data_IF_259880464012
#
_entry.id   IF_259880464012
#
_cell.length_a   1.000
_cell.length_b   1.000
_cell.length_c   1.000
_cell.angle_alpha   90.00
_cell.angle_beta   90.00
_cell.angle_gamma   90.00
#
_symmetry.space_group_name_H-M   'P 1'
#
loop_
_entity.id
_entity.type
_entity.pdbx_description
1 polymer ?
#
# COMPACT_ATOMS: atom_id res chain seq x y z
N UNK A 1 -17.77 4.45 1.53
CA UNK A 1 -17.34 2.98 1.65
C UNK A 1 -18.08 1.95 2.09
N UNK A 2 -19.27 2.46 3.12
CA UNK A 2 -20.04 1.84 3.56
C UNK A 2 -21.15 1.31 2.39
N UNK A 3 -21.96 2.45 1.86
CA UNK A 3 -22.60 1.83 0.82
C UNK A 3 -22.32 1.12 -0.46
N UNK A 4 -20.96 0.63 -0.41
CA UNK A 4 -19.89 0.26 -1.68
C UNK A 4 -20.26 -1.52 -0.92
N UNK A 5 -19.52 -1.38 0.53
CA UNK A 5 -19.78 -2.66 1.11
C UNK A 5 -21.31 -3.14 1.32
N UNK A 6 -22.25 -2.46 1.50
CA UNK A 6 -23.96 -2.61 1.19
C UNK A 6 -24.31 -3.49 0.23
N UNK A 7 -23.94 -2.73 -0.99
CA UNK A 7 -23.48 -3.17 -2.56
C UNK A 7 -23.28 -4.64 -2.63
N UNK A 8 -21.82 -4.87 -2.39
CA UNK A 8 -21.27 -6.17 -1.88
C UNK A 8 -22.13 -7.31 -1.72
N UNK A 9 -22.91 -7.17 -0.54
CA UNK A 9 -23.28 -7.78 0.29
C UNK A 9 -24.61 -8.41 -0.89
N UNK A 10 -25.17 -7.85 -1.89
CA UNK A 10 -25.69 -8.35 -2.83
C UNK A 10 -25.28 -9.05 -3.78
N UNK A 11 -23.64 -9.22 -4.29
CA UNK A 11 -23.36 -8.90 -5.46
C UNK A 11 -22.44 -10.56 -5.15
N UNK A 12 -23.50 -11.70 -6.22
CA UNK A 12 -23.15 -13.14 -5.61
C UNK A 12 -21.64 -13.45 -6.66
N UNK A 13 -21.02 -12.45 -7.91
CA UNK A 13 -19.79 -12.69 -8.21
C UNK A 13 -19.12 -11.36 -8.49
N UNK A 14 -18.27 -11.25 -8.53
CA UNK A 14 -17.08 -10.39 -8.37
C UNK A 14 -16.12 -10.70 -9.31
N UNK A 15 -15.75 -9.70 -10.36
CA UNK A 15 -14.86 -9.44 -11.21
C UNK A 15 -13.94 -8.58 -10.55
N UNK A 16 -12.56 -9.06 -10.36
CA UNK A 16 -11.80 -8.07 -10.39
C UNK A 16 -9.82 -8.56 -11.00
N UNK A 17 -10.04 -8.50 -12.28
CA UNK A 17 -9.10 -8.72 -13.10
C UNK A 17 -8.10 -7.59 -13.69
N UNK A 18 -6.64 -7.70 -13.16
CA UNK A 18 -5.50 -6.58 -13.40
C UNK A 18 -4.71 -7.12 -14.95
N UNK A 19 -4.36 -6.44 -15.12
CA UNK A 19 -2.78 -6.55 -16.23
C UNK A 19 -1.27 -6.35 -16.09
N UNK A 20 -1.66 -5.83 -14.67
CA UNK A 20 -0.35 -5.58 -13.64
C UNK A 20 -0.16 -5.95 -12.58
N UNK A 21 1.27 -6.15 -11.81
CA UNK A 21 1.29 -6.22 -10.40
C UNK A 21 0.36 -6.08 -9.51
N UNK A 22 -0.72 -6.35 -9.04
CA UNK A 22 -1.25 -5.66 -8.13
C UNK A 22 -1.05 -5.49 -6.59
N UNK A 23 -0.50 -4.51 -5.91
CA UNK A 23 0.02 -4.02 -4.54
C UNK A 23 -0.56 -5.48 -3.74
N UNK A 24 -2.01 -5.01 -3.48
CA UNK A 24 -2.79 -5.59 -2.86
C UNK A 24 -4.15 -6.66 -3.21
N UNK A 25 -5.00 -5.72 -3.67
CA UNK A 25 -6.12 -6.06 -4.07
C UNK A 25 -7.50 -5.91 -3.36
N UNK A 26 -7.18 -4.37 -2.86
CA UNK A 26 -8.50 -4.25 -2.24
C UNK A 26 -9.98 -4.12 -2.30
N UNK A 27 -10.44 -4.06 -3.96
CA UNK A 27 -11.72 -4.27 -4.38
C UNK A 27 -12.29 -5.80 -3.83
N UNK A 28 -11.19 -6.84 -4.42
CA UNK A 28 -10.81 -8.07 -4.41
C UNK A 28 -11.51 -8.62 -3.21
N UNK A 29 -10.44 -7.95 -1.84
CA UNK A 29 -10.70 -8.46 -0.73
C UNK A 29 -12.08 -7.82 0.05
N UNK A 30 -12.38 -6.72 -0.73
CA UNK A 30 -13.99 -6.06 -0.07
C UNK A 30 -15.29 -6.79 -0.31
N UNK A 31 -14.64 -7.33 -1.37
CA UNK A 31 -15.85 -8.71 -2.56
C UNK A 31 -15.98 -9.99 -1.38
N UNK A 32 -14.82 -10.21 -1.07
CA UNK A 32 -14.45 -11.69 -0.21
C UNK A 32 -15.17 -11.52 0.95
N UNK A 33 -15.02 -10.45 1.47
CA UNK A 33 -15.42 -10.24 3.05
C UNK A 33 -17.25 -10.30 3.04
N UNK A 34 -17.79 -10.23 2.27
CA UNK A 34 -18.88 -10.60 1.97
C UNK A 34 -19.82 -11.40 1.02
N UNK A 35 -18.98 -12.48 1.22
CA UNK A 35 -19.44 -14.23 0.38
C UNK A 35 -18.99 -13.68 -0.98
N UNK A 36 -19.36 -12.65 -1.68
CA UNK A 36 -18.97 -12.59 -3.47
C UNK A 36 -18.06 -13.69 -3.78
N UNK A 37 -18.37 -14.73 -4.81
CA UNK A 37 -17.31 -15.35 -5.62
C UNK A 37 -16.46 -14.42 -6.24
N UNK A 38 -15.46 -14.46 -6.00
CA UNK A 38 -14.16 -13.39 -6.90
C UNK A 38 -13.77 -14.35 -7.83
N UNK A 39 -13.78 -13.62 -9.05
CA UNK A 39 -13.19 -13.87 -10.22
C UNK A 39 -11.70 -13.16 -10.87
N UNK A 40 -10.27 -13.35 -10.10
CA UNK A 40 -9.03 -12.62 -10.16
C UNK A 40 -8.51 -13.02 -11.16
N UNK A 41 -7.11 -12.23 -11.74
CA UNK A 41 -6.11 -12.54 -12.38
C UNK A 41 -5.10 -13.11 -11.32
N UNK A 42 -4.42 -13.61 -11.79
CA UNK A 42 -3.04 -14.37 -11.13
C UNK A 42 -2.03 -13.05 -10.85
N UNK A 43 -2.04 -12.21 -10.39
CA UNK A 43 -1.24 -10.99 -10.47
C UNK A 43 -1.04 -9.95 -9.46
N UNK A 44 0.21 -9.95 -8.60
CA UNK A 44 0.51 -9.53 -7.21
C UNK A 44 -0.19 -10.39 -6.16
N UNK A 45 -0.28 -9.55 -5.33
CA UNK A 45 -1.15 -9.38 -4.17
C UNK A 45 -3.09 -10.15 -4.59
N UNK A 46 -3.40 -9.83 -5.58
CA UNK A 46 -4.84 -10.62 -5.84
C UNK A 46 -4.88 -11.99 -5.38
N UNK A 47 -4.22 -13.24 -6.02
CA UNK A 47 -4.16 -14.39 -5.34
C UNK A 47 -4.12 -14.34 -3.56
N UNK A 48 -3.81 -13.29 -2.89
CA UNK A 48 -4.02 -13.52 -1.40
C UNK A 48 -5.40 -13.14 -0.92
N UNK A 49 -6.37 -12.45 -1.57
CA UNK A 49 -7.06 -12.05 -0.96
C UNK A 49 -8.19 -12.86 -0.78
N UNK A 50 -8.10 -14.11 -1.34
CA UNK A 50 -9.96 -14.83 -0.93
C UNK A 50 -8.70 -16.10 -1.12
N UNK A 51 -9.19 -17.57 -0.53
CA UNK A 51 -8.72 -18.86 -0.62
C UNK A 51 -10.03 -19.97 -1.49
N UNK A 52 -10.51 -19.18 -2.04
CA UNK A 52 -12.20 -19.79 -2.78
C UNK A 52 -12.16 -19.41 -4.38
N UNK A 53 -11.86 -18.25 -4.03
CA UNK A 53 -11.87 -17.34 -5.83
C UNK A 53 -11.03 -17.97 -6.72
N UNK A 54 -11.79 -17.55 -7.95
CA UNK A 54 -11.56 -18.24 -9.55
C UNK A 54 -10.10 -17.29 -9.87
N UNK A 55 -9.17 -18.13 -9.91
CA UNK A 55 -7.57 -17.48 -10.28
C UNK A 55 -7.32 -18.02 -11.43
N UNK A 56 -7.71 -16.90 -12.67
CA UNK A 56 -7.16 -16.93 -13.74
C UNK A 56 -5.61 -16.56 -14.33
N UNK A 57 -5.01 -17.92 -14.58
CA UNK A 57 -3.81 -17.99 -15.08
C UNK A 57 -3.36 -17.12 -16.31
N UNK A 58 -4.13 -16.03 -16.37
CA UNK A 58 -3.96 -15.47 -17.66
C UNK A 58 -4.90 -14.62 -18.05
N UNK A 59 -5.18 -13.36 -18.03
CA UNK A 59 -6.22 -12.53 -18.64
C UNK A 59 -6.71 -12.67 -19.99
N UNK A 60 -7.32 -14.03 -20.22
CA UNK A 60 -8.10 -14.06 -21.23
C UNK A 60 -10.00 -14.44 -21.63
N UNK A 61 -10.06 -13.54 -22.43
CA UNK A 61 -12.11 -13.40 -22.52
C UNK A 61 -12.61 -14.47 -22.40
N UNK A 62 -12.19 -15.68 -23.35
CA UNK A 62 -13.23 -16.55 -23.43
C UNK A 62 -12.28 -17.44 -22.70
N UNK A 63 -11.49 -17.54 -21.56
CA UNK A 63 -11.62 -18.01 -20.26
C UNK A 63 -12.48 -17.21 -19.63
N UNK A 64 -12.59 -16.41 -18.99
CA UNK A 64 -13.45 -15.28 -17.92
C UNK A 64 -14.68 -15.94 -18.49
N UNK A 65 -15.06 -15.88 -19.67
CA UNK A 65 -16.57 -16.29 -20.13
C UNK A 65 -17.02 -17.48 -19.48
N UNK A 66 -16.30 -18.42 -19.86
CA UNK A 66 -16.23 -19.78 -19.52
C UNK A 66 -16.21 -19.86 -18.00
N UNK A 67 -15.36 -19.14 -17.27
CA UNK A 67 -15.43 -19.21 -15.93
C UNK A 67 -16.74 -18.70 -15.47
N UNK A 68 -17.10 -17.40 -15.63
CA UNK A 68 -18.40 -16.66 -15.71
C UNK A 68 -19.82 -17.42 -15.33
N UNK A 69 -20.04 -18.12 -17.26
CA UNK A 69 -20.54 -19.23 -17.56
C UNK A 69 -20.78 -20.25 -16.41
N UNK A 70 -19.76 -20.85 -15.91
CA UNK A 70 -20.06 -22.19 -14.84
C UNK A 70 -20.34 -21.15 -13.48
N UNK A 71 -19.91 -20.47 -13.35
CA UNK A 71 -20.80 -19.92 -11.76
C UNK A 71 -22.11 -19.40 -11.71
N UNK A 72 -22.58 -19.10 -13.25
CA UNK A 72 -24.24 -18.57 -13.39
C UNK A 72 -24.77 -19.57 -13.54
N UNK A 73 -24.34 -20.68 -14.32
CA UNK A 73 -25.46 -21.88 -14.35
C UNK A 73 -25.40 -22.80 -13.81
N UNK A 74 -24.41 -22.89 -12.80
CA UNK A 74 -24.25 -23.96 -11.40
C UNK A 74 -24.21 -23.01 -10.13
N UNK A 75 -25.94 -22.82 -9.37
CA UNK A 75 -25.52 -22.58 -8.05
C UNK A 75 -25.52 -22.81 -7.26
N UNK A 76 -25.63 -24.56 -6.92
CA UNK A 76 -24.97 -25.28 -6.06
C UNK A 76 -23.35 -24.85 -5.84
N UNK A 77 -22.25 -25.24 -6.95
CA UNK A 77 -21.09 -24.42 -7.01
C UNK A 77 -20.97 -23.10 -6.34
N UNK A 78 -21.96 -22.49 -7.20
CA UNK A 78 -21.46 -20.77 -6.67
C UNK A 78 -22.12 -20.51 -5.33
N UNK A 79 -22.90 -20.73 -4.49
CA UNK A 79 -23.35 -21.04 -3.16
C UNK A 79 -22.03 -21.75 -2.28
N UNK A 80 -21.64 -22.94 -2.98
CA UNK A 80 -20.58 -23.18 -2.38
C UNK A 80 -19.24 -22.82 -1.94
N UNK A 81 -19.06 -22.12 -3.13
CA UNK A 81 -17.83 -21.09 -2.71
C UNK A 81 -18.39 -19.72 -2.48
N UNK A 82 -19.31 -19.20 -2.44
CA UNK A 82 -19.90 -18.08 -1.38
C UNK A 82 -19.43 -18.66 0.26
N UNK A 83 -20.18 -19.70 0.45
CA UNK A 83 -20.35 -19.80 2.05
C UNK A 83 -18.78 -19.82 3.08
N UNK A 84 -17.88 -20.69 1.61
CA UNK A 84 -16.35 -21.15 2.54
C UNK A 84 -15.85 -19.52 2.45
N UNK A 85 -16.33 -18.64 1.07
CA UNK A 85 -15.02 -17.65 1.65
C UNK A 85 -15.87 -16.57 2.63
N UNK A 86 -17.50 -16.30 2.72
CA UNK A 86 -17.48 -15.89 3.83
C UNK A 86 -16.95 -16.32 5.65
N UNK A 87 -17.03 -17.37 5.75
CA UNK A 87 -16.86 -18.64 6.51
C UNK A 87 -15.79 -18.62 6.98
N UNK A 88 -14.41 -18.78 5.94
CA UNK A 88 -13.27 -18.79 6.71
C UNK A 88 -12.54 -17.61 5.91
N UNK A 89 -12.97 -16.24 6.00
CA UNK A 89 -12.46 -14.77 5.31
C UNK A 89 -11.45 -14.41 6.55
N UNK A 90 -10.00 -14.71 6.62
CA UNK A 90 -9.06 -14.03 7.69
C UNK A 90 -8.97 -12.90 8.14
N UNK A 91 -8.97 -11.63 7.01
CA UNK A 91 -8.86 -10.50 6.64
C UNK A 91 -9.88 -9.55 7.89
N UNK A 92 -10.65 -9.97 8.58
CA UNK A 92 -11.15 -9.37 9.86
C UNK A 92 -10.07 -8.39 10.38
N UNK A 93 -10.59 -7.17 10.73
CA UNK A 93 -9.71 -6.54 12.09
C UNK A 93 -9.10 -7.04 12.71
N UNK A 94 -10.13 -7.84 13.45
CA UNK A 94 -10.20 -8.88 15.13
C UNK A 94 -8.68 -9.99 15.04
N UNK A 95 -8.94 -10.31 13.32
CA UNK A 95 -8.18 -11.44 13.07
C UNK A 95 -6.69 -11.06 13.04
N UNK A 96 -6.57 -10.30 12.06
CA UNK A 96 -5.25 -9.30 11.81
C UNK A 96 -4.76 -8.62 13.11
N UNK A 97 -5.40 -7.75 13.66
CA UNK A 97 -4.94 -7.32 15.28
C UNK A 97 -4.30 -8.90 16.39
N UNK A 98 -4.44 -10.16 16.07
CA UNK A 98 -4.77 -11.03 16.69
C UNK A 98 -3.28 -11.26 16.14
N UNK A 99 -3.00 -11.39 14.92
CA UNK A 99 -1.95 -12.14 14.49
C UNK A 99 -1.20 -11.10 14.43
N UNK A 100 -0.73 -9.92 14.61
CA UNK A 100 -0.10 -8.78 14.67
C UNK A 100 0.75 -8.62 16.30
N UNK A 101 -0.42 -8.95 17.00
CA UNK A 101 0.04 -9.54 18.74
C UNK A 101 0.60 -10.44 18.66
N UNK A 102 0.15 -11.40 17.82
CA UNK A 102 1.31 -13.18 18.18
C UNK A 102 2.56 -12.59 17.77
N UNK A 103 2.92 -11.64 16.22
CA UNK A 103 4.08 -11.70 15.94
C UNK A 103 4.78 -10.69 17.23
N UNK A 104 4.55 -9.87 17.43
CA UNK A 104 4.75 -8.66 18.59
C UNK A 104 5.48 -9.54 19.16
N UNK A 105 4.98 -10.43 20.29
CA UNK A 105 5.21 -11.47 21.21
C UNK A 105 6.37 -12.36 20.99
N UNK A 106 6.26 -12.99 19.70
CA UNK A 106 7.30 -13.65 19.12
C UNK A 106 8.55 -12.81 19.00
N UNK A 107 8.46 -11.84 18.40
CA UNK A 107 9.78 -10.65 18.05
C UNK A 107 10.12 -10.11 19.44
N UNK A 108 9.87 -10.06 20.95
CA UNK A 108 9.99 -9.78 22.14
C UNK A 108 10.48 -10.87 22.89
N UNK A 109 9.93 -12.02 22.13
CA UNK A 109 11.31 -12.86 22.73
C UNK A 109 12.60 -13.59 22.17
N UNK A 110 12.84 -12.65 20.67
CA UNK A 110 13.86 -12.99 19.58
C UNK A 110 14.62 -11.76 19.26
N UNK A 111 14.20 -10.89 20.41
CA UNK A 111 15.08 -9.66 19.85
C UNK A 111 16.11 -9.57 21.49
N UNK A 112 17.14 -10.18 21.82
CA UNK A 112 17.82 -10.03 22.85
C UNK A 112 17.95 -8.19 22.88
N UNK A 113 17.36 -7.49 23.71
CA UNK A 113 17.07 -6.08 24.17
C UNK A 113 17.90 -5.35 22.86
N UNK A 114 16.85 -4.55 22.83
CA UNK A 114 17.12 -3.55 22.14
C UNK A 114 18.32 -2.63 22.56
N UNK A 115 19.51 -2.78 21.58
CA UNK A 115 20.64 -1.58 22.28
C UNK A 115 19.60 0.01 22.30
N UNK A 116 19.83 -0.27 24.06
CA UNK A 116 18.76 1.43 23.97
C UNK A 116 19.93 2.27 23.17
N UNK A 117 19.22 3.19 22.39
CA UNK A 117 19.88 4.23 21.32
C UNK A 117 20.19 4.97 22.32
N UNK A 118 21.53 5.24 22.56
CA UNK A 118 22.55 5.89 23.13
C UNK A 118 22.09 7.49 23.75
N UNK A 119 21.83 7.61 24.33
CA UNK A 119 21.21 8.89 25.15
C UNK A 119 21.35 10.08 23.52
N UNK A 120 20.52 10.39 22.85
CA UNK A 120 20.17 10.93 21.56
C UNK A 120 21.23 11.92 21.70
N UNK A 121 22.57 10.88 20.49
CA UNK A 121 22.82 12.24 19.78
C UNK A 121 21.79 12.81 18.61
N UNK A 122 21.84 14.39 18.54
CA UNK A 122 20.79 14.88 17.51
C UNK A 122 21.45 14.41 16.06
N UNK A 123 20.78 14.10 15.01
CA UNK A 123 21.23 13.22 13.85
C UNK A 123 20.96 14.54 13.04
N UNK A 124 21.72 15.37 11.96
CA UNK A 124 21.32 15.92 10.64
C UNK A 124 21.25 15.16 9.70
N UNK A 125 19.63 15.05 9.27
CA UNK A 125 18.58 14.24 8.66
C UNK A 125 18.59 15.03 7.59
N UNK A 126 19.02 14.57 6.66
CA UNK A 126 18.50 14.77 4.80
C UNK A 126 16.73 13.82 4.20
N UNK A 127 15.57 15.05 4.56
CA UNK A 127 14.56 14.09 4.30
C UNK A 127 13.71 14.47 2.60
N UNK A 128 13.70 13.64 1.70
CA UNK A 128 13.65 13.89 0.64
C UNK A 128 12.05 12.51 0.09
N UNK A 129 11.02 13.77 0.10
CA UNK A 129 9.93 12.66 -0.16
C UNK A 129 8.73 13.73 -1.00
N UNK A 130 7.96 13.46 -0.97
CA UNK A 130 6.42 14.47 -1.87
C UNK A 130 5.91 15.18 -0.48
N UNK A 131 6.12 16.95 -0.23
CA UNK A 131 5.75 17.58 0.87
C UNK A 131 4.01 18.22 0.64
N UNK A 132 4.48 18.24 -0.80
CA UNK A 132 3.09 18.60 -1.57
C UNK A 132 3.08 20.41 -1.32
N UNK A 133 4.11 21.13 -1.09
CA UNK A 133 4.16 22.53 -0.92
C UNK A 133 3.61 23.12 -1.89
N UNK A 134 3.16 22.75 -2.77
CA UNK A 134 2.75 23.77 -4.10
C UNK A 134 0.94 23.65 -4.18
N UNK A 135 0.51 22.89 -3.27
CA UNK A 135 -1.19 23.04 -2.76
C UNK A 135 -1.56 23.33 -1.59
N UNK A 136 -0.93 24.42 -1.04
CA UNK A 136 -1.07 25.29 0.26
C UNK A 136 -1.43 23.77 1.53
N UNK A 137 -0.55 23.12 1.05
CA UNK A 137 -0.34 22.43 2.72
C UNK A 137 -1.77 21.09 2.54
N UNK A 138 -2.56 20.90 1.27
CA UNK A 138 -3.66 20.13 1.65
C UNK A 138 -3.65 19.16 2.01
N UNK A 139 -2.43 18.14 1.63
CA UNK A 139 -1.95 17.10 2.71
C UNK A 139 -1.40 16.83 3.89
N UNK A 140 -1.94 17.22 4.90
CA UNK A 140 -1.54 17.49 6.15
C UNK A 140 -1.36 16.25 6.86
N UNK A 141 -1.64 15.10 6.16
CA UNK A 141 -1.70 13.54 6.53
C UNK A 141 -1.07 12.76 5.42
N UNK A 142 -0.12 13.37 4.95
CA UNK A 142 1.14 13.46 4.09
C UNK A 142 2.13 12.76 5.09
N UNK A 143 2.79 11.30 4.42
CA UNK A 143 3.42 9.93 5.67
C UNK A 143 4.20 11.22 5.90
N UNK A 144 5.25 11.79 4.43
CA UNK A 144 6.09 11.94 4.35
C UNK A 144 6.71 13.05 5.59
N UNK A 145 5.30 14.35 5.82
CA UNK A 145 5.29 15.51 6.64
C UNK A 145 5.04 14.68 7.99
N UNK A 146 4.50 13.29 8.26
CA UNK A 146 4.51 13.33 9.41
C UNK A 146 5.89 12.68 9.67
N UNK A 147 6.29 11.46 8.76
CA UNK A 147 7.78 11.01 9.53
C UNK A 147 8.92 12.16 9.56
N UNK A 148 8.93 13.39 8.99
CA UNK A 148 9.62 14.74 9.13
C UNK A 148 9.36 15.27 10.67
N UNK A 149 8.03 15.12 10.66
CA UNK A 149 7.97 15.99 11.96
C UNK A 149 7.74 15.19 13.33
N UNK A 150 7.95 13.98 13.11
CA UNK A 150 8.69 12.82 13.80
C UNK A 150 10.20 13.49 14.16
N UNK A 151 10.83 13.23 13.17
CA UNK A 151 12.20 13.57 13.25
C UNK A 151 12.44 14.75 14.12
N UNK A 152 11.79 15.53 13.75
CA UNK A 152 11.99 16.94 14.50
C UNK A 152 11.64 17.10 16.21
N UNK A 153 10.65 16.42 15.93
CA UNK A 153 9.98 15.92 17.53
C UNK A 153 10.89 14.89 18.03
N UNK A 154 11.64 14.22 17.62
CA UNK A 154 13.07 13.39 18.89
C UNK A 154 13.83 14.47 18.54
N UNK A 155 13.89 15.65 18.45
CA UNK A 155 15.30 16.54 18.16
C UNK A 155 16.02 16.49 17.54
N UNK A 156 15.95 15.63 16.27
CA UNK A 156 17.03 15.92 15.08
C UNK A 156 16.68 17.11 14.32
N UNK A 157 18.09 17.32 13.89
CA UNK A 157 18.20 18.76 12.65
C UNK A 157 17.82 17.77 10.98
N UNK A 158 16.80 18.69 10.92
CA UNK A 158 16.10 18.04 9.76
C UNK A 158 15.99 18.94 8.71
N UNK A 159 16.32 18.70 7.43
CA UNK A 159 16.65 19.74 6.16
C UNK A 159 15.47 18.84 4.86
N UNK A 160 14.76 19.58 4.96
CA UNK A 160 13.52 18.59 4.06
C UNK A 160 13.57 19.00 2.56
N UNK A 161 13.68 18.06 1.55
CA UNK A 161 13.60 18.31 0.15
C UNK A 161 12.19 17.90 -0.46
N UNK A 162 11.55 18.61 -1.05
CA UNK A 162 9.77 18.35 -1.68
C UNK A 162 10.62 17.98 -2.83
N UNK A 163 10.81 16.43 -3.77
CA UNK A 163 10.96 16.11 -4.69
C UNK A 163 9.73 16.19 -5.74
N UNK A 164 9.17 16.11 -5.92
CA UNK A 164 8.02 16.59 -6.57
C UNK A 164 7.25 17.74 -7.18
N UNK A 165 7.49 18.36 -5.95
CA UNK A 165 7.08 20.16 -6.39
C UNK A 165 8.57 20.68 -6.77
N UNK A 166 9.82 19.94 -6.72
CA UNK A 166 10.96 20.72 -7.54
C UNK A 166 10.54 20.25 -8.93
N UNK A 167 10.58 19.14 -9.21
CA UNK A 167 10.35 18.09 -9.98
C UNK A 167 9.34 19.17 -10.52
N UNK A 168 8.21 19.12 -10.39
CA UNK A 168 6.86 20.00 -10.73
C UNK A 168 7.31 22.05 -11.51
N UNK A 169 7.86 22.13 -10.70
CA UNK A 169 8.13 23.64 -10.59
C UNK A 169 9.24 24.05 -11.51
N UNK A 170 9.97 23.07 -12.10
CA UNK A 170 11.82 23.30 -12.30
C UNK A 170 11.45 22.51 -13.64
N UNK A 171 10.21 22.20 -14.30
CA UNK A 171 10.54 21.79 -15.83
C UNK A 171 10.80 22.86 -17.10
N UNK A 172 11.54 22.58 -17.48
CA UNK A 172 11.60 23.97 -18.60
C UNK A 172 12.08 22.60 -20.26
N UNK A 173 12.58 23.64 -21.08
CA UNK A 173 12.94 22.92 -22.37
C UNK A 173 14.39 22.05 -22.60
N UNK A 174 15.64 22.43 -21.24
CA UNK A 174 16.67 21.75 -21.62
C UNK A 174 16.44 20.65 -20.22
N UNK A 175 15.69 20.57 -19.42
CA UNK A 175 15.01 19.86 -18.20
C UNK A 175 13.80 19.21 -18.25
N UNK A 176 13.61 18.77 -19.30
CA UNK A 176 11.18 18.66 -18.90
C UNK A 176 11.13 17.30 -18.77
N UNK A 177 12.37 16.63 -17.70
CA UNK A 177 11.78 15.50 -16.23
C UNK A 177 12.02 16.45 -15.09
N UNK A 178 12.64 17.81 -15.08
CA UNK A 178 12.93 18.34 -13.94
C UNK A 178 14.13 17.24 -13.08
N UNK A 179 14.50 16.74 -13.49
CA UNK A 179 14.95 15.73 -12.60
C UNK A 179 16.47 15.98 -12.47
N UNK A 180 16.93 16.67 -13.38
CA UNK A 180 18.44 17.48 -13.29
C UNK A 180 18.59 18.32 -12.26
N UNK A 181 17.70 19.11 -12.38
CA UNK A 181 17.42 20.43 -11.05
C UNK A 181 17.57 19.85 -9.79
N UNK A 182 16.31 18.49 -9.55
CA UNK A 182 16.41 17.97 -8.28
C UNK A 182 17.67 17.46 -7.69
N UNK A 183 18.43 16.49 -8.82
CA UNK A 183 19.43 16.41 -8.34
C UNK A 183 20.55 17.13 -7.99
N UNK A 184 20.87 18.31 -8.92
CA UNK A 184 21.88 19.34 -8.35
C UNK A 184 21.41 19.82 -7.05
N UNK A 185 20.24 19.88 -6.68
CA UNK A 185 19.89 20.51 -5.51
C UNK A 185 20.25 19.58 -4.35
N UNK A 186 19.70 18.01 -4.40
CA UNK A 186 20.14 17.13 -3.61
C UNK A 186 21.40 17.23 -3.19
N UNK A 187 22.36 17.04 -4.20
CA UNK A 187 23.32 17.02 -3.72
C UNK A 187 24.57 18.21 -3.51
N UNK A 188 23.79 19.54 -3.54
CA UNK A 188 24.15 20.51 -2.92
C UNK A 188 24.04 20.84 -1.68
N UNK A 189 22.63 20.50 -1.23
CA UNK A 189 21.84 20.31 -0.06
C UNK A 189 22.84 18.98 0.98
N UNK A 190 23.19 18.05 -0.15
CA UNK A 190 24.01 17.26 1.23
C UNK A 190 25.45 17.79 1.02
N UNK A 191 26.24 18.22 0.18
CA UNK A 191 27.58 18.98 0.28
C UNK A 191 27.36 19.75 1.47
N UNK A 192 26.27 21.01 1.65
CA UNK A 192 26.28 21.98 2.84
C UNK A 192 26.08 21.62 3.85
N UNK A 193 24.94 20.83 3.91
CA UNK A 193 24.40 20.44 5.32
C UNK A 193 25.13 19.01 5.98
N UNK A 194 25.67 18.38 4.99
CA UNK A 194 26.58 17.11 5.70
C UNK A 194 25.48 16.30 6.80
N UNK A 195 24.88 15.63 6.01
CA UNK A 195 23.64 14.64 6.64
C UNK A 195 24.22 13.65 7.29
N UNK A 196 23.94 13.13 8.51
CA UNK A 196 24.58 11.72 9.36
C UNK A 196 23.20 10.36 8.86
N UNK A 197 22.21 11.28 8.09
CA UNK A 197 21.27 9.93 7.28
C UNK A 197 20.36 10.72 6.32
N UNK A 198 19.92 9.90 5.25
CA UNK A 198 19.15 10.31 4.48
C UNK A 198 18.10 9.53 4.44
N UNK A 199 17.07 9.99 3.91
CA UNK A 199 15.95 9.65 4.28
C UNK A 199 14.79 9.60 3.16
N UNK A 200 14.94 8.92 2.26
CA UNK A 200 13.79 8.77 0.76
C UNK A 200 12.86 8.29 0.85
N UNK A 201 11.47 8.91 0.10
CA UNK A 201 10.34 8.17 0.59
C UNK A 201 9.05 8.79 -0.81
#
# INVERSE_FOLDING_TARGET
HTHILNFLKKTSISVVCSRWEEPFGRTSLEAASRGSVVVITNKGGLPETTNYGIILKKLNSKLLIKKLELLIKDDDLRRKIQIKTYNDFKFSHSNISKEIDNLRKNISIILPKYIALAKKKSLKILHITNFNERHDGRLHYNTGKRINNGFIRLGHNVLQISDRDIISNYRNLTDPKGSSTLNNKIVKSYNNFKPDLIVMG
#
